data_IF_680014112226
#
_entry.id   IF_680014112226
#
_cell.length_a   1.000
_cell.length_b   1.000
_cell.length_c   1.000
_cell.angle_alpha   90.00
_cell.angle_beta   90.00
_cell.angle_gamma   90.00
#
_symmetry.space_group_name_H-M   'P 1'
#
loop_
_entity.id
_entity.type
_entity.pdbx_description
1 polymer ?
#
# COMPACT_ATOMS: atom_id res chain seq x y z
N UNK A 1 -6.21 -1.21 -37.56
CA UNK A 1 -5.93 -2.31 -36.71
C UNK A 1 -5.63 -1.32 -35.68
N UNK A 2 -6.92 -0.90 -34.92
CA UNK A 2 -5.98 -0.26 -33.43
C UNK A 2 -5.47 -0.49 -32.15
N UNK A 3 -4.36 -0.69 -32.36
CA UNK A 3 -3.81 -1.28 -30.72
C UNK A 3 -4.37 -0.20 -29.90
N UNK A 4 -5.50 -0.78 -28.68
CA UNK A 4 -5.97 -0.09 -27.74
C UNK A 4 -5.01 -0.01 -26.56
N UNK A 5 -3.81 1.61 -26.34
CA UNK A 5 -3.10 1.17 -25.11
C UNK A 5 -3.63 0.80 -23.79
N UNK A 6 -3.33 -0.38 -23.06
CA UNK A 6 -3.62 -0.89 -21.99
C UNK A 6 -4.07 -0.14 -21.28
N UNK A 7 -5.47 -0.78 -20.49
CA UNK A 7 -6.12 0.02 -19.78
C UNK A 7 -5.21 0.59 -18.46
N UNK A 8 -4.75 1.53 -17.41
CA UNK A 8 -4.27 1.33 -16.75
C UNK A 8 -4.28 0.53 -15.43
N UNK A 9 -6.07 0.70 -15.53
CA UNK A 9 -6.49 -0.16 -14.33
C UNK A 9 -5.72 -1.87 -14.07
N UNK A 10 -5.95 -2.09 -15.63
CA UNK A 10 -5.83 -4.00 -16.27
C UNK A 10 -4.02 -3.56 -16.15
N UNK A 11 -3.25 -2.89 -16.19
CA UNK A 11 -1.90 -3.15 -16.03
C UNK A 11 -1.57 -2.83 -14.52
N UNK A 12 -1.94 -2.03 -13.68
CA UNK A 12 -1.61 -2.23 -12.02
C UNK A 12 -2.20 -3.36 -11.91
N UNK A 13 -3.15 -3.90 -12.06
CA UNK A 13 -4.03 -5.44 -11.41
C UNK A 13 -2.65 -6.62 -12.23
N UNK A 14 -2.02 -6.36 -13.00
CA UNK A 14 -1.08 -7.97 -13.63
C UNK A 14 0.37 -7.43 -13.20
N UNK A 15 0.65 -6.21 -12.66
CA UNK A 15 1.49 -5.92 -12.03
C UNK A 15 1.56 -6.29 -10.75
N UNK A 16 0.49 -6.53 -9.99
CA UNK A 16 0.22 -6.69 -8.85
C UNK A 16 0.39 -8.44 -8.53
N UNK A 17 -0.16 -8.91 -9.45
CA UNK A 17 -0.25 -10.23 -9.55
C UNK A 17 1.14 -10.44 -9.32
N UNK A 18 1.80 -10.61 -10.59
CA UNK A 18 3.05 -10.77 -10.59
C UNK A 18 4.49 -10.02 -9.54
N UNK A 19 4.10 -9.41 -8.73
CA UNK A 19 4.71 -9.21 -7.88
C UNK A 19 4.24 -9.71 -6.73
N UNK A 20 3.47 -10.17 -6.27
CA UNK A 20 3.05 -11.21 -5.13
C UNK A 20 3.23 -12.58 -5.79
N UNK A 21 3.69 -13.15 -7.10
CA UNK A 21 3.85 -13.94 -7.25
C UNK A 21 5.81 -14.32 -6.96
N UNK A 22 6.46 -12.70 -7.51
CA UNK A 22 7.58 -12.88 -7.52
C UNK A 22 7.82 -12.64 -5.82
N UNK A 23 7.38 -12.15 -4.74
CA UNK A 23 7.22 -11.77 -3.62
C UNK A 23 7.50 -13.27 -3.11
N UNK A 24 6.39 -14.25 -3.44
CA UNK A 24 6.40 -15.10 -2.64
C UNK A 24 7.54 -16.00 -3.02
N UNK A 25 8.12 -16.28 -4.18
CA UNK A 25 9.11 -16.87 -4.69
C UNK A 25 10.49 -16.71 -4.44
N UNK A 26 10.47 -14.94 -3.64
CA UNK A 26 11.34 -14.59 -2.98
C UNK A 26 11.74 -15.01 -1.18
N UNK A 27 10.34 -14.81 -0.76
CA UNK A 27 9.97 -15.65 -0.02
C UNK A 27 10.33 -16.79 0.71
N UNK A 28 10.34 -17.59 0.00
CA UNK A 28 10.51 -19.13 0.19
C UNK A 28 12.53 -19.32 0.11
N UNK A 29 12.69 -18.40 -1.10
CA UNK A 29 14.46 -18.32 -0.94
C UNK A 29 14.75 -17.67 0.72
N UNK A 30 14.67 -16.33 0.95
CA UNK A 30 14.58 -16.43 2.42
C UNK A 30 14.47 -16.98 3.14
N UNK A 31 13.25 -17.69 3.37
CA UNK A 31 12.50 -18.78 4.29
C UNK A 31 13.68 -19.94 4.09
N UNK A 32 14.39 -20.39 2.75
CA UNK A 32 15.35 -21.19 2.73
C UNK A 32 16.48 -21.40 3.67
N UNK A 33 16.99 -20.08 3.60
CA UNK A 33 18.08 -19.50 4.15
C UNK A 33 17.96 -19.44 5.53
N UNK A 34 16.99 -19.14 6.86
CA UNK A 34 16.48 -18.84 7.46
C UNK A 34 16.33 -19.99 8.81
N UNK A 35 16.18 -21.22 7.85
CA UNK A 35 15.88 -22.31 8.27
C UNK A 35 16.95 -23.30 9.15
N UNK A 36 17.83 -22.55 9.61
CA UNK A 36 18.79 -23.01 10.47
C UNK A 36 18.94 -22.11 11.48
N UNK A 37 17.50 -21.85 12.18
CA UNK A 37 17.15 -20.93 13.44
C UNK A 37 16.24 -21.62 13.96
N UNK A 38 16.58 -22.25 15.38
CA UNK A 38 15.46 -23.24 15.92
C UNK A 38 14.86 -21.89 17.15
N UNK A 39 13.73 -22.08 17.38
CA UNK A 39 12.68 -20.63 17.85
C UNK A 39 13.06 -20.12 19.31
N UNK A 40 13.01 -19.18 19.36
CA UNK A 40 12.60 -18.29 20.20
C UNK A 40 13.10 -17.38 20.42
N UNK A 41 12.34 -15.74 19.90
CA UNK A 41 11.77 -14.93 20.95
C UNK A 41 10.54 -13.73 20.25
N UNK A 42 9.44 -13.29 20.86
CA UNK A 42 8.49 -12.91 20.23
C UNK A 42 9.36 -11.52 19.74
N UNK A 43 9.70 -10.66 18.83
CA UNK A 43 10.16 -9.74 18.00
C UNK A 43 9.48 -8.76 18.63
N UNK A 44 9.52 -7.93 20.27
CA UNK A 44 8.94 -6.49 20.52
C UNK A 44 9.16 -5.55 19.25
N UNK A 45 7.80 -5.81 18.65
CA UNK A 45 7.42 -4.33 17.78
C UNK A 45 7.99 -3.29 18.02
N UNK A 46 8.76 -2.24 18.00
CA UNK A 46 9.05 -1.62 18.51
C UNK A 46 7.47 -0.47 18.08
N UNK A 47 7.15 0.39 18.95
CA UNK A 47 6.25 1.64 18.63
C UNK A 47 6.29 2.52 17.54
N UNK A 48 5.45 2.69 16.66
CA UNK A 48 6.35 3.06 15.45
C UNK A 48 6.27 4.59 15.99
N UNK A 49 7.33 5.49 15.74
CA UNK A 49 7.27 6.92 15.93
C UNK A 49 6.38 8.19 15.27
N UNK A 50 5.23 8.48 16.34
CA UNK A 50 4.52 9.11 15.53
C UNK A 50 4.51 10.75 14.78
N UNK A 51 6.27 11.15 15.16
CA UNK A 51 6.81 12.12 14.83
C UNK A 51 7.78 11.96 13.18
N UNK A 52 7.85 10.48 12.81
CA UNK A 52 8.54 10.06 11.58
C UNK A 52 8.25 10.78 10.38
N UNK A 53 8.42 11.52 9.58
CA UNK A 53 7.78 12.29 8.37
C UNK A 53 7.92 11.41 7.28
N UNK A 54 8.56 10.12 7.65
CA UNK A 54 8.30 8.63 6.26
C UNK A 54 7.51 7.96 6.87
N UNK A 55 7.26 7.84 8.14
CA UNK A 55 5.61 7.40 8.79
C UNK A 55 4.69 7.92 8.41
N UNK A 56 4.36 9.00 8.72
CA UNK A 56 2.89 9.60 8.55
C UNK A 56 2.00 9.40 7.35
N UNK A 57 2.55 9.46 6.05
CA UNK A 57 1.32 8.71 5.37
C UNK A 57 0.99 7.50 5.48
N UNK A 58 1.68 6.54 6.05
CA UNK A 58 1.47 5.06 6.53
C UNK A 58 0.54 5.32 7.22
N UNK A 59 0.81 6.26 8.80
CA UNK A 59 -0.16 6.35 9.99
C UNK A 59 -1.03 6.89 9.80
N UNK A 60 -1.63 8.28 8.53
CA UNK A 60 -3.06 8.82 8.05
C UNK A 60 -3.65 7.93 7.24
N UNK A 61 -2.96 6.96 6.25
CA UNK A 61 -4.10 6.12 5.66
C UNK A 61 -4.66 5.05 7.08
N UNK A 62 -3.55 4.88 7.77
CA UNK A 62 -4.44 3.75 8.86
C UNK A 62 -5.74 4.29 9.77
N UNK A 63 -5.31 5.89 9.83
CA UNK A 63 -6.69 6.23 10.84
C UNK A 63 -7.67 6.43 9.42
N UNK A 64 -7.44 6.64 8.37
CA UNK A 64 -8.77 7.01 7.31
C UNK A 64 -9.36 5.88 7.47
N UNK A 65 -8.93 4.35 6.93
CA UNK A 65 -9.25 3.14 7.28
C UNK A 65 -10.13 2.54 8.15
N UNK A 66 -9.93 3.01 9.47
CA UNK A 66 -10.05 3.08 10.33
C UNK A 66 -11.61 4.13 10.74
N UNK A 67 -11.19 5.24 10.81
CA UNK A 67 -12.35 6.04 11.27
C UNK A 67 -12.92 6.56 9.89
N UNK A 68 -12.60 6.51 8.80
CA UNK A 68 -13.51 6.87 7.82
C UNK A 68 -12.90 5.72 6.49
N UNK A 69 -13.90 4.41 6.41
CA UNK A 69 -13.63 3.47 5.51
C UNK A 69 -14.31 4.08 4.46
N UNK A 70 -15.49 4.34 4.27
CA UNK A 70 -16.16 4.84 3.44
C UNK A 70 -15.08 5.97 2.00
N UNK A 71 -14.66 6.58 3.05
CA UNK A 71 -14.00 8.10 2.49
C UNK A 71 -12.48 7.25 1.95
N UNK A 72 -11.87 6.38 2.33
CA UNK A 72 -10.66 5.38 2.01
C UNK A 72 -10.95 4.30 1.44
N UNK A 73 -11.99 3.31 1.23
CA UNK A 73 -12.81 3.07 0.11
C UNK A 73 -12.04 2.11 -0.33
N UNK A 74 -12.26 1.73 -1.86
CA UNK A 74 -11.37 0.36 -2.66
C UNK A 74 -10.03 0.90 -2.79
N UNK A 75 -9.37 2.06 -2.65
CA UNK A 75 -7.98 2.68 -2.68
C UNK A 75 -7.22 2.49 -1.75
N UNK A 76 -7.68 2.63 -0.51
CA UNK A 76 -6.83 1.99 0.70
C UNK A 76 -6.84 0.20 0.61
N UNK A 77 -7.44 -0.38 0.17
CA UNK A 77 -7.57 -2.03 0.04
C UNK A 77 -6.57 -2.17 -1.36
N UNK A 78 -6.28 -1.00 -2.06
CA UNK A 78 -5.22 -1.55 -3.14
C UNK A 78 -3.87 -1.33 -2.60
N UNK A 79 -3.57 -0.47 -0.95
CA UNK A 79 -2.06 -0.69 -0.62
C UNK A 79 -2.11 -2.21 -0.16
N UNK A 80 -0.77 -2.82 -0.69
CA UNK A 80 -0.16 -3.81 0.07
C UNK A 80 0.33 -3.72 1.28
N UNK A 81 0.64 -4.52 1.96
CA UNK A 81 1.05 -5.05 3.21
C UNK A 81 2.83 -4.32 3.41
N UNK A 82 3.26 -4.24 2.48
CA UNK A 82 4.74 -3.73 1.57
C UNK A 82 4.59 -2.47 1.02
N UNK A 83 3.58 -2.14 1.24
CA UNK A 83 3.66 -0.27 1.14
C UNK A 83 3.39 0.17 3.05
N UNK A 84 3.47 -0.47 3.88
CA UNK A 84 3.91 0.08 5.40
C UNK A 84 5.40 -0.43 5.65
N UNK A 85 6.06 0.42 5.86
CA UNK A 85 7.17 -0.19 5.76
C UNK A 85 7.71 -0.21 7.30
N UNK A 86 7.06 0.38 8.60
CA UNK A 86 6.80 0.15 10.12
C UNK A 86 6.28 -0.99 9.96
N UNK A 87 6.48 -2.14 10.73
CA UNK A 87 6.24 -3.58 11.32
C UNK A 87 4.92 -3.89 11.49
N UNK A 88 4.53 -2.42 12.90
CA UNK A 88 3.40 -2.18 13.54
C UNK A 88 2.32 -1.58 12.45
N UNK A 89 2.37 -0.92 11.87
CA UNK A 89 1.72 -0.35 10.38
C UNK A 89 1.31 -1.78 9.85
N UNK A 90 2.75 -2.34 8.86
CA UNK A 90 1.90 -3.55 8.60
C UNK A 90 1.14 -4.58 9.34
N UNK A 91 1.20 -4.63 10.82
CA UNK A 91 0.42 -5.65 11.03
C UNK A 91 -1.02 -5.13 11.28
N UNK A 92 -1.30 -4.09 11.48
CA UNK A 92 -2.49 -2.85 11.16
C UNK A 92 -2.95 -3.12 9.97
N UNK A 93 -2.20 -3.16 8.81
CA UNK A 93 -2.95 -3.11 7.55
C UNK A 93 -3.45 -4.59 7.09
N UNK A 94 -2.44 -5.91 7.54
CA UNK A 94 -3.19 -7.03 7.88
C UNK A 94 -4.20 -7.45 8.41
N UNK A 95 -4.45 -6.57 10.00
CA UNK A 95 -5.57 -6.59 10.27
C UNK A 95 -6.92 -6.32 9.87
N UNK A 96 -6.81 -5.11 9.09
CA UNK A 96 -7.75 -4.60 8.27
C UNK A 96 -8.53 -5.74 7.70
N UNK A 97 -7.46 -5.87 6.60
CA UNK A 97 -7.57 -7.08 5.44
C UNK A 97 -8.27 -7.76 5.92
N UNK A 98 -7.57 -8.90 7.12
CA UNK A 98 -8.36 -9.84 7.58
C UNK A 98 -10.06 -9.61 8.13
N UNK A 99 -10.40 -8.41 8.17
CA UNK A 99 -11.39 -7.95 8.75
C UNK A 99 -12.62 -7.77 7.89
N UNK A 100 -11.64 -7.98 6.76
CA UNK A 100 -12.65 -7.67 5.12
C UNK A 100 -12.18 -6.64 4.55
N UNK A 101 -11.49 -5.97 4.76
CA UNK A 101 -10.88 -4.87 4.10
C UNK A 101 -12.07 -3.55 4.04
N UNK A 102 -11.95 -2.43 3.18
CA UNK A 102 -12.94 -1.56 3.17
C UNK A 102 -14.22 -1.84 2.47
N UNK A 103 -14.28 -3.21 2.14
CA UNK A 103 -15.79 -4.05 1.10
C UNK A 103 -16.59 -4.41 2.82
N UNK A 104 -15.69 -4.48 3.75
CA UNK A 104 -16.60 -4.88 4.45
C UNK A 104 -18.00 -4.69 4.80
N UNK A 105 -18.29 -2.80 4.36
CA UNK A 105 -19.19 -2.50 4.99
C UNK A 105 -19.83 -1.83 6.35
N UNK A 106 -18.70 -2.27 7.09
CA UNK A 106 -18.78 -1.78 8.74
C UNK A 106 -18.14 0.05 8.77
N UNK A 107 -19.21 0.44 9.82
CA UNK A 107 -18.17 1.65 10.34
C UNK A 107 -17.78 1.99 12.01
N UNK A 108 -17.53 3.04 12.14
CA UNK A 108 -17.62 3.40 13.97
C UNK A 108 -16.71 2.10 14.85
N UNK A 109 -17.37 2.16 16.04
CA UNK A 109 -16.61 1.40 16.78
C UNK A 109 -16.82 -0.41 16.75
N UNK A 110 -18.12 -0.61 16.12
CA UNK A 110 -17.98 -1.88 15.53
C UNK A 110 -17.01 -2.66 14.67
N UNK A 111 -17.02 -1.93 13.87
CA UNK A 111 -15.68 -1.76 13.10
C UNK A 111 -14.30 -1.69 13.10
N UNK A 112 -14.10 -1.19 14.29
CA UNK A 112 -12.67 -0.76 15.15
C UNK A 112 -12.21 -2.34 15.86
N UNK A 113 -13.60 -2.51 16.56
CA UNK A 113 -13.64 -3.78 16.92
C UNK A 113 -13.42 -5.46 16.48
N UNK A 114 -14.20 -5.44 15.26
CA UNK A 114 -13.77 -6.28 14.05
C UNK A 114 -12.20 -6.31 13.89
N UNK A 115 -11.73 -4.68 13.21
CA UNK A 115 -10.61 -4.96 12.84
C UNK A 115 -9.55 -5.33 14.02
N UNK A 116 -9.82 -5.12 15.63
CA UNK A 116 -8.94 -5.53 16.57
C UNK A 116 -8.84 -6.82 16.96
N UNK A 117 -10.25 -7.26 16.88
CA UNK A 117 -10.30 -9.22 16.69
C UNK A 117 -9.50 -9.73 15.90
N UNK A 118 -8.61 -9.39 15.06
CA UNK A 118 -8.26 -9.67 14.25
C UNK A 118 -6.12 -9.31 14.43
N UNK A 119 -6.15 -8.73 15.13
CA UNK A 119 -4.99 -8.45 15.47
C UNK A 119 -3.78 -9.46 16.14
N UNK A 120 -2.51 -9.38 15.54
CA UNK A 120 -1.57 -10.61 15.49
C UNK A 120 -1.08 -10.70 16.87
N UNK A 121 -1.40 -9.42 17.45
CA UNK A 121 -0.78 -9.47 19.70
C UNK A 121 -1.40 -8.04 19.98
N UNK A 122 -1.60 -8.47 21.08
CA UNK A 122 -1.85 -6.73 22.12
C UNK A 122 -1.59 -5.75 21.96
N UNK A 123 -0.28 -5.57 21.43
CA UNK A 123 0.83 -4.43 20.93
C UNK A 123 -0.23 -3.60 19.64
N UNK A 124 -0.14 -4.88 18.49
CA UNK A 124 -1.32 -4.08 17.43
C UNK A 124 -2.35 -4.24 17.49
N UNK A 125 -3.40 -4.61 18.94
CA UNK A 125 -4.58 -4.06 19.21
C UNK A 125 -4.58 -2.76 19.55
N UNK A 126 -3.53 -2.25 20.74
CA UNK A 126 -3.62 -0.93 20.96
C UNK A 126 -3.21 -0.01 20.12
N UNK A 127 -2.73 -0.01 18.62
CA UNK A 127 -2.11 0.10 18.32
C UNK A 127 -3.49 0.88 16.88
N UNK A 128 -4.28 0.06 16.95
CA UNK A 128 -5.97 0.35 16.23
C UNK A 128 -6.62 0.87 17.09
N UNK A 129 -6.58 1.13 18.42
CA UNK A 129 -7.37 1.72 19.11
C UNK A 129 -6.68 3.36 19.15
N UNK A 130 -5.63 3.41 19.30
CA UNK A 130 -5.12 4.30 18.91
C UNK A 130 -5.48 5.33 17.78
N UNK A 131 -4.64 4.34 16.80
CA UNK A 131 -5.20 5.18 15.28
C UNK A 131 -6.81 5.34 14.96
N UNK A 132 -7.35 4.82 15.99
CA UNK A 132 -9.23 4.60 15.64
C UNK A 132 -9.62 5.82 16.04
N UNK A 133 -9.35 6.87 17.21
CA UNK A 133 -9.61 7.85 17.99
C UNK A 133 -8.73 9.16 17.76
N UNK A 134 -7.26 9.09 16.93
CA UNK A 134 -6.08 10.22 16.36
C UNK A 134 -7.24 10.83 15.60
N UNK A 135 -7.54 12.22 15.99
CA UNK A 135 -7.44 13.66 14.73
C UNK A 135 -6.60 13.65 13.88
N UNK A 136 -7.09 14.09 12.90
CA UNK A 136 -6.73 13.90 11.60
C UNK A 136 -5.81 15.47 11.77
N UNK A 137 -4.91 15.82 11.09
CA UNK A 137 -4.38 17.18 11.32
C UNK A 137 -4.63 18.21 10.06
N UNK A 138 -5.86 18.01 9.91
CA UNK A 138 -6.67 18.83 8.92
C UNK A 138 -8.10 19.55 10.47
N UNK A 139 -8.01 20.73 10.25
CA UNK A 139 -8.65 21.20 11.23
C UNK A 139 -10.14 21.46 10.56
N UNK A 140 -10.45 20.95 9.03
CA UNK A 140 -11.92 21.62 8.40
C UNK A 140 -11.90 19.67 8.18
N UNK A 141 -13.28 19.26 8.69
CA UNK A 141 -13.93 18.39 8.07
C UNK A 141 -14.12 18.06 6.34
N UNK A 142 -14.76 19.03 5.90
CA UNK A 142 -14.70 19.70 4.44
C UNK A 142 -13.24 19.64 3.72
N UNK A 143 -12.65 19.75 4.32
CA UNK A 143 -11.61 18.96 3.43
C UNK A 143 -10.96 17.79 3.73
N UNK A 144 -10.86 17.12 4.43
CA UNK A 144 -10.74 15.90 5.05
C UNK A 144 -11.43 14.60 3.75
N UNK A 145 -11.96 14.73 3.01
CA UNK A 145 -11.94 13.48 1.90
C UNK A 145 -10.92 13.40 1.53
N UNK A 146 -10.63 15.24 0.54
CA UNK A 146 -9.24 15.09 -0.19
C UNK A 146 -8.11 15.40 0.13
N UNK A 147 -8.06 15.29 1.60
CA UNK A 147 -6.66 15.19 2.56
C UNK A 147 -6.53 13.39 2.77
N UNK A 148 -7.62 12.87 2.90
CA UNK A 148 -7.26 11.38 2.43
C UNK A 148 -7.08 10.88 1.30
N UNK A 149 -7.74 11.61 0.47
CA UNK A 149 -7.01 11.38 -1.26
C UNK A 149 -5.58 11.60 -1.46
N UNK A 150 -5.40 12.48 -1.25
CA UNK A 150 -3.53 13.39 -0.69
C UNK A 150 -2.74 11.75 -0.46
N UNK A 151 -2.79 11.91 1.18
CA UNK A 151 -2.91 10.98 2.16
C UNK A 151 -2.21 9.44 0.92
N UNK A 152 -3.60 9.03 0.58
CA UNK A 152 -3.37 7.67 0.06
C UNK A 152 -1.93 7.68 -1.55
N UNK A 153 -2.89 8.51 -2.17
CA UNK A 153 -1.85 9.00 -3.18
C UNK A 153 -0.60 8.95 -3.08
N UNK A 154 -0.10 9.48 -2.18
CA UNK A 154 1.45 9.51 -1.69
C UNK A 154 1.91 8.00 -1.96
N UNK A 155 1.26 7.31 -0.85
CA UNK A 155 1.65 5.90 -0.56
C UNK A 155 1.03 5.02 -2.00
N UNK A 156 0.68 5.47 -2.47
CA UNK A 156 0.37 4.16 -4.07
C UNK A 156 1.60 4.74 -4.52
N UNK A 157 2.23 5.96 -4.83
CA UNK A 157 3.25 6.72 -5.38
C UNK A 157 4.47 6.03 -5.34
N UNK A 158 4.94 5.76 -4.14
CA UNK A 158 5.54 5.03 -3.49
C UNK A 158 5.86 3.55 -3.65
N UNK A 159 4.45 2.77 -4.47
CA UNK A 159 4.63 1.36 -4.80
C UNK A 159 5.08 1.47 -6.04
N UNK A 160 4.18 2.39 -6.88
CA UNK A 160 4.89 2.80 -8.69
C UNK A 160 5.30 2.80 -8.96
N UNK A 161 6.49 3.45 -7.84
CA UNK A 161 7.90 3.91 -7.86
C UNK A 161 9.02 3.19 -7.93
N UNK A 162 8.86 1.75 -7.28
CA UNK A 162 9.34 0.83 -7.02
C UNK A 162 8.91 -0.49 -7.73
N UNK A 163 7.98 -0.98 -8.41
CA UNK A 163 7.40 -1.64 -9.47
C UNK A 163 7.82 -0.93 -10.90
N UNK A 164 7.89 0.62 -10.67
CA UNK A 164 8.40 1.20 -12.21
C UNK A 164 10.23 1.03 -12.56
N UNK A 165 10.85 0.35 -10.86
CA UNK A 165 12.66 0.82 -10.75
C UNK A 165 12.70 -1.26 -11.66
N UNK A 166 11.88 -2.09 -10.97
CA UNK A 166 11.91 -3.52 -11.15
C UNK A 166 11.65 -3.63 -12.54
N UNK A 167 10.67 -2.80 -13.19
CA UNK A 167 10.32 -3.22 -14.80
C UNK A 167 11.54 -2.66 -15.53
N UNK A 168 11.90 -1.89 -15.27
CA UNK A 168 13.27 -0.86 -15.87
C UNK A 168 14.58 -1.98 -15.43
N UNK A 169 15.22 -2.06 -14.82
CA UNK A 169 15.31 -3.62 -14.24
C UNK A 169 15.38 -4.40 -15.44
N UNK A 170 14.14 -4.91 -15.04
CA UNK A 170 13.65 -6.31 -16.00
C UNK A 170 14.30 -5.86 -17.79
N UNK A 171 14.01 -5.05 -18.27
CA UNK A 171 13.89 -4.44 -19.77
C UNK A 171 15.33 -3.80 -20.08
N UNK A 172 16.11 -3.54 -19.11
CA UNK A 172 17.44 -3.17 -19.40
C UNK A 172 18.21 -4.83 -19.83
N UNK A 173 17.44 -5.39 -18.76
CA UNK A 173 17.99 -7.12 -18.62
C UNK A 173 17.66 -8.09 -20.28
N UNK A 174 16.97 -7.62 -20.20
CA UNK A 174 15.74 -8.43 -21.51
C UNK A 174 17.07 -7.75 -22.86
N UNK A 175 17.42 -8.77 -24.00
CA UNK A 175 17.68 -8.68 -25.38
C UNK A 175 16.67 -8.51 -25.95
N UNK A 176 16.30 -7.24 -26.83
CA UNK A 176 15.55 -6.73 -27.83
C UNK A 176 15.00 -7.23 -28.64
N UNK A 177 16.54 -8.25 -29.17
CA UNK A 177 16.39 -9.01 -30.80
C UNK A 177 15.93 -10.60 -30.04
N UNK A 178 15.81 -10.80 -29.56
CA UNK A 178 15.04 -12.54 -29.13
C UNK A 178 13.84 -12.33 -28.75
N UNK A 179 13.28 -11.32 -28.24
CA UNK A 179 12.06 -11.31 -27.36
C UNK A 179 11.10 -10.12 -27.64
N UNK A 180 10.90 -9.67 -28.72
CA UNK A 180 10.40 -8.23 -29.29
C UNK A 180 9.23 -8.13 -28.93
N UNK A 181 8.21 -8.98 -28.68
CA UNK A 181 7.10 -9.17 -28.33
C UNK A 181 6.65 -9.02 -26.65
N UNK A 182 7.87 -9.67 -26.30
CA UNK A 182 7.30 -9.54 -24.54
C UNK A 182 7.94 -8.38 -24.19
N UNK A 183 9.18 -7.63 -25.24
CA UNK A 183 9.69 -6.53 -24.94
C UNK A 183 8.53 -5.27 -24.69
N UNK A 184 8.30 -5.58 -26.16
CA UNK A 184 7.04 -4.58 -26.71
C UNK A 184 5.85 -4.13 -25.37
N UNK A 185 5.09 -5.54 -25.13
CA UNK A 185 4.50 -5.55 -24.11
C UNK A 185 4.72 -4.51 -22.46
N UNK A 186 5.94 -4.91 -21.98
CA UNK A 186 6.54 -4.61 -20.89
C UNK A 186 6.90 -3.33 -21.17
N UNK A 187 7.31 -2.88 -21.91
CA UNK A 187 7.67 -1.51 -22.49
C UNK A 187 6.34 -0.56 -21.83
N UNK A 188 5.08 -1.00 -22.75
CA UNK A 188 3.92 -0.47 -22.70
C UNK A 188 3.40 -0.30 -21.13
N UNK A 189 3.56 -1.78 -20.56
CA UNK A 189 3.15 -1.86 -18.60
C UNK A 189 3.71 -0.58 -18.13
N UNK A 190 5.15 -0.19 -18.39
CA UNK A 190 6.04 0.52 -17.95
C UNK A 190 5.52 1.91 -18.29
N UNK A 191 5.57 2.22 -19.74
CA UNK A 191 4.66 3.62 -19.75
C UNK A 191 3.68 4.40 -19.12
N UNK A 192 2.17 3.13 -19.10
CA UNK A 192 1.27 3.08 -18.43
C UNK A 192 1.50 3.20 -17.10
N UNK A 193 1.75 2.60 -16.11
CA UNK A 193 2.26 2.72 -14.71
C UNK A 193 3.49 4.33 -14.56
N UNK A 194 4.25 4.57 -15.74
CA UNK A 194 4.80 6.26 -15.53
C UNK A 194 3.89 6.97 -15.60
N UNK A 195 2.71 6.80 -16.51
CA UNK A 195 1.20 7.80 -16.30
C UNK A 195 0.94 7.66 -15.06
N UNK A 196 0.30 6.05 -14.37
CA UNK A 196 -0.01 6.09 -13.26
C UNK A 196 0.35 7.26 -12.24
N UNK A 197 2.06 7.16 -11.97
CA UNK A 197 2.56 7.73 -11.08
C UNK A 197 2.66 9.44 -11.55
N UNK A 198 2.65 9.65 -12.22
CA UNK A 198 2.65 11.21 -12.46
C UNK A 198 1.41 11.84 -11.87
N UNK A 199 -0.27 11.16 -12.68
CA UNK A 199 -1.11 11.27 -11.85
C UNK A 199 -1.47 11.02 -10.51
N UNK A 200 -1.07 10.23 -9.34
CA UNK A 200 -0.66 10.32 -8.52
C UNK A 200 0.00 11.48 -7.75
N UNK A 201 1.53 11.95 -8.15
CA UNK A 201 1.61 13.12 -7.78
C UNK A 201 0.92 14.30 -7.67
N UNK A 202 -0.05 14.70 -9.18
CA UNK A 202 -0.67 15.59 -8.91
C UNK A 202 -1.66 15.66 -7.93
N UNK A 203 -2.42 14.53 -7.41
CA UNK A 203 -3.49 14.11 -6.81
C UNK A 203 -2.84 14.55 -5.03
N UNK A 204 -1.31 13.71 -5.01
CA UNK A 204 -1.07 14.51 -3.96
C UNK A 204 -0.56 15.53 -3.57
N UNK A 205 0.03 16.14 -4.46
CA UNK A 205 0.55 18.15 -4.50
C UNK A 205 -0.48 18.55 -4.68
N UNK A 206 -1.83 18.02 -5.00
CA UNK A 206 -2.94 18.91 -5.13
C UNK A 206 -3.76 19.02 -3.48
N UNK A 207 -2.92 18.45 -2.29
CA UNK A 207 -3.17 19.12 -0.84
C UNK A 207 -2.00 20.07 -0.82
N UNK A 208 -0.69 19.65 -0.94
CA UNK A 208 0.26 20.95 -0.76
C UNK A 208 0.17 22.26 -1.17
N UNK A 209 -0.85 22.43 -2.44
CA UNK A 209 -1.14 24.11 -2.76
C UNK A 209 -2.59 24.34 -1.99
N UNK A 210 -3.28 24.04 -0.93
CA UNK A 210 -4.21 24.86 -0.59
C UNK A 210 -4.15 24.53 1.15
N UNK A 211 -2.63 25.09 1.77
CA UNK A 211 -2.51 25.61 2.74
C UNK A 211 -2.85 27.22 2.85
#
# INVERSE_FOLDING_TARGET
CGSTAPDVAQVIGRVRETAKAGGAAQRRDVRRSAAAAAPTDAVVVARPDPKDPTLWPQREALKAALQYPAIAGPVFDTLTVESFTHPGYAAVRAAVTAAGGMSAGGSGGQWIDSVREQAASPHVANLINELGVEAFRVEDDDRLPRYIGGVLARLQEVWVGREIAEMKSKLQRMSPVDNDEEYNALFGDLVAMETYRRSLLERASGDDLTA
#
